data_IF_827153866371
#
_entry.id   IF_827153866371
#
_cell.length_a   1.000
_cell.length_b   1.000
_cell.length_c   1.000
_cell.angle_alpha   90.00
_cell.angle_beta   90.00
_cell.angle_gamma   90.00
#
_symmetry.space_group_name_H-M   'P 1'
#
loop_
_entity.id
_entity.type
_entity.pdbx_description
1 polymer ?
#
# COMPACT_ATOMS: atom_id res chain seq x y z
N UNK A 1 5.36 3.29 2.24
CA UNK A 1 5.75 2.68 2.05
C UNK A 1 6.56 2.78 0.91
N UNK A 2 7.60 2.34 0.79
CA UNK A 2 8.80 1.86 -0.64
C UNK A 2 8.93 0.78 -0.47
N UNK A 3 8.07 -0.34 -2.01
CA UNK A 3 8.22 -1.41 -2.09
C UNK A 3 8.66 -1.61 -3.55
N UNK A 4 9.52 -2.83 -3.63
CA UNK A 4 9.80 -3.41 -5.33
C UNK A 4 9.69 -4.64 -5.13
N UNK A 5 9.34 -4.99 -6.64
CA UNK A 5 8.79 -6.29 -6.45
C UNK A 5 7.69 -6.18 -7.80
N UNK A 6 7.10 -7.66 -8.55
CA UNK A 6 6.25 -8.06 -9.38
C UNK A 6 4.64 -7.67 -8.49
N UNK A 7 3.69 -7.61 -9.28
CA UNK A 7 2.45 -7.01 -8.65
C UNK A 7 1.88 -7.92 -7.63
N UNK A 8 2.47 -9.46 -7.67
CA UNK A 8 1.60 -10.21 -6.82
C UNK A 8 2.77 -9.84 -5.47
N UNK A 9 4.15 -9.74 -5.45
CA UNK A 9 4.85 -9.48 -4.39
C UNK A 9 4.50 -7.88 -3.88
N UNK A 10 3.93 -6.88 -4.70
CA UNK A 10 4.23 -5.76 -4.48
C UNK A 10 2.35 -5.64 -3.58
N UNK A 11 1.51 -6.65 -3.78
CA UNK A 11 -0.25 -7.06 -3.77
C UNK A 11 0.18 -7.30 -2.11
N UNK A 12 0.63 -8.69 -2.19
CA UNK A 12 1.29 -9.20 -0.66
C UNK A 12 1.62 -8.34 0.47
N UNK A 13 2.49 -7.71 -0.13
CA UNK A 13 3.32 -6.64 1.06
C UNK A 13 1.90 -5.65 1.44
N UNK A 14 1.47 -4.70 0.13
CA UNK A 14 0.29 -3.99 1.04
C UNK A 14 -0.80 -4.61 1.22
N UNK A 15 -1.14 -5.70 1.34
CA UNK A 15 -2.20 -6.71 1.92
C UNK A 15 -1.76 -6.46 3.48
N UNK A 16 -0.25 -7.18 4.02
CA UNK A 16 0.38 -6.93 5.11
C UNK A 16 0.55 -6.11 6.04
N UNK A 17 1.01 -4.94 5.08
CA UNK A 17 0.45 -3.03 5.87
C UNK A 17 -0.50 -3.18 6.07
N UNK A 18 -1.58 -3.27 5.68
CA UNK A 18 -3.39 -2.83 5.53
C UNK A 18 -3.71 -3.74 7.03
N UNK A 19 -3.05 -5.09 7.05
CA UNK A 19 -3.34 -6.00 8.09
C UNK A 19 -2.60 -5.58 9.78
N UNK A 20 -1.28 -5.07 9.59
CA UNK A 20 -0.90 -4.12 10.41
C UNK A 20 -1.67 -2.79 10.69
N UNK A 21 -1.99 -2.39 10.21
CA UNK A 21 -2.99 -0.66 10.61
C UNK A 21 -3.69 -0.91 10.72
N UNK A 22 -4.85 -1.96 10.53
CA UNK A 22 -5.66 -2.17 11.15
C UNK A 22 -5.93 -2.97 12.63
N UNK A 23 -4.90 -3.52 12.78
CA UNK A 23 -4.85 -3.99 14.11
C UNK A 23 -4.14 -2.78 15.39
N UNK A 24 -3.84 -1.97 14.72
CA UNK A 24 -3.36 -0.36 15.54
C UNK A 24 -4.62 0.47 15.76
N UNK A 25 -5.69 0.01 14.46
CA UNK A 25 -6.88 1.39 15.15
C UNK A 25 -7.19 0.89 16.60
N UNK A 26 -7.89 1.83 17.24
CA UNK A 26 -8.20 2.33 18.33
C UNK A 26 -7.51 2.17 19.92
N UNK A 27 -5.92 1.48 19.29
CA UNK A 27 -4.98 1.82 20.48
C UNK A 27 -4.26 3.23 20.73
N UNK A 28 -4.44 4.10 20.17
CA UNK A 28 -4.37 5.45 20.18
C UNK A 28 -5.73 6.53 19.23
N UNK A 29 -6.60 7.11 19.66
CA UNK A 29 -7.35 7.67 18.99
C UNK A 29 -6.85 9.04 18.03
N UNK A 30 -5.61 9.48 18.70
CA UNK A 30 -5.11 10.46 18.19
C UNK A 30 -4.94 10.14 16.86
N UNK A 31 -4.09 9.08 16.45
CA UNK A 31 -3.14 8.16 15.39
C UNK A 31 -4.30 7.24 14.47
N UNK A 32 -5.74 7.60 14.78
CA UNK A 32 -6.65 6.52 14.38
C UNK A 32 -7.12 7.32 12.89
N UNK A 33 -7.59 8.75 13.02
CA UNK A 33 -7.33 9.53 11.35
C UNK A 33 -6.03 9.43 11.02
N UNK A 34 -5.09 9.43 10.89
CA UNK A 34 -3.88 8.85 10.25
C UNK A 34 -3.59 7.46 9.53
N UNK A 35 -4.36 6.32 10.43
CA UNK A 35 -4.22 5.29 10.40
C UNK A 35 -5.26 5.27 9.31
N UNK A 36 -6.51 5.50 9.25
CA UNK A 36 -7.12 5.48 8.20
C UNK A 36 -7.35 5.61 7.50
N UNK A 37 -6.39 7.19 7.30
CA UNK A 37 -6.10 8.02 5.75
C UNK A 37 -5.07 7.09 4.86
N UNK A 38 -4.12 6.44 5.88
CA UNK A 38 -3.08 5.10 5.13
C UNK A 38 -3.57 4.48 4.78
N UNK A 39 -4.71 3.85 5.47
CA UNK A 39 -5.66 2.50 4.87
C UNK A 39 -5.94 3.03 3.21
N UNK A 40 -6.55 4.06 3.14
CA UNK A 40 -7.52 4.09 1.97
C UNK A 40 -5.98 4.52 1.30
N UNK A 41 -4.93 5.17 1.45
CA UNK A 41 -4.08 5.48 -0.03
C UNK A 41 -3.59 3.75 -0.40
N UNK A 42 -3.78 2.73 0.88
CA UNK A 42 -3.28 1.19 0.12
C UNK A 42 -4.56 0.64 -0.39
N UNK A 43 -5.63 0.89 -0.12
CA UNK A 43 -7.01 0.44 -0.88
C UNK A 43 -6.82 0.90 -2.25
N UNK A 44 -6.18 2.52 -2.54
CA UNK A 44 -5.83 2.84 -4.22
C UNK A 44 -4.96 1.97 -4.85
N UNK A 45 -3.45 1.93 -4.02
CA UNK A 45 -2.80 0.92 -4.22
C UNK A 45 -3.20 -0.46 -4.75
N UNK A 46 -3.76 -1.11 -4.32
CA UNK A 46 -4.33 -2.53 -4.54
C UNK A 46 -4.83 -2.39 -5.96
N UNK A 47 -6.09 -1.35 -5.68
CA UNK A 47 -7.07 -1.33 -7.11
C UNK A 47 -5.84 -1.01 -8.42
N UNK A 48 -4.63 -0.44 -8.41
CA UNK A 48 -3.63 -0.18 -9.26
C UNK A 48 -2.88 -1.12 -9.46
N UNK A 49 -2.54 -2.08 -8.78
CA UNK A 49 -1.26 -2.95 -8.76
C UNK A 49 -2.20 -4.23 -9.75
N UNK A 50 -3.56 -4.27 -9.57
CA UNK A 50 -4.19 -5.33 -9.82
C UNK A 50 -4.43 -5.06 -11.82
N UNK A 51 -4.05 -3.80 -12.02
CA UNK A 51 -4.39 -3.92 -13.06
C UNK A 51 -2.69 -3.59 -14.09
N UNK A 52 -1.78 -3.78 -13.01
CA UNK A 52 -0.51 -4.01 -14.03
C UNK A 52 -0.35 -4.92 -14.93
N UNK A 53 0.48 -4.91 -15.67
CA UNK A 53 0.62 -6.33 -16.70
C UNK A 53 1.99 -6.67 -15.89
N UNK A 54 2.48 -7.80 -16.15
CA UNK A 54 3.57 -8.37 -15.41
C UNK A 54 4.45 -7.82 -16.03
N UNK A 55 5.65 -7.54 -14.61
CA UNK A 55 6.93 -6.86 -14.77
C UNK A 55 7.14 -6.63 -13.40
N UNK A 56 8.92 -5.77 -13.32
CA UNK A 56 9.21 -5.40 -11.83
C UNK A 56 8.56 -3.71 -11.71
N UNK A 57 8.14 -3.24 -10.87
CA UNK A 57 7.51 -1.90 -10.23
C UNK A 57 8.48 -1.61 -9.09
N UNK A 58 8.80 0.07 -8.92
CA UNK A 58 8.63 0.18 -7.85
C UNK A 58 7.15 0.68 -7.41
N UNK A 59 6.85 0.98 -5.70
CA UNK A 59 5.70 1.34 -5.04
C UNK A 59 5.87 2.18 -4.22
N UNK A 60 5.53 3.78 -4.39
CA UNK A 60 5.57 4.51 -3.65
C UNK A 60 4.15 5.09 -3.04
N UNK A 61 3.93 4.71 -1.61
CA UNK A 61 2.68 4.88 -0.84
C UNK A 61 3.30 5.46 0.20
N UNK A 62 3.42 7.09 0.07
CA UNK A 62 3.29 7.89 1.30
C UNK A 62 2.33 9.12 1.62
N UNK A 63 1.81 9.56 0.48
CA UNK A 63 0.74 10.54 0.87
C UNK A 63 -0.73 10.21 -0.64
N UNK A 64 -0.08 9.36 -1.69
CA UNK A 64 -0.45 8.88 -2.79
C UNK A 64 -0.42 7.82 -2.89
N UNK A 65 -0.95 7.12 -4.20
CA UNK A 65 -0.30 5.67 -4.20
C UNK A 65 0.31 6.04 -5.64
N UNK A 66 1.80 5.88 -5.90
CA UNK A 66 2.61 6.18 -7.02
C UNK A 66 3.24 4.33 -7.53
N UNK A 67 3.33 4.45 -8.49
CA UNK A 67 3.81 3.06 -9.59
C UNK A 67 4.15 2.96 -10.68
N UNK A 68 5.73 2.74 -10.52
CA UNK A 68 7.12 3.83 -11.21
C UNK A 68 7.38 2.09 -11.99
N UNK A 69 7.19 1.85 -13.11
CA UNK A 69 7.60 0.89 -14.05
C UNK A 69 9.15 0.82 -13.70
N UNK A 70 10.34 -0.38 -13.45
CA UNK A 70 11.57 -0.64 -13.22
C UNK A 70 11.61 -1.22 -15.23
N UNK A 71 12.03 -0.44 -15.83
CA UNK A 71 12.26 -1.31 -17.20
C UNK A 71 13.73 -2.06 -17.31
#
# INVERSE_FOLDING_TARGET
MLYYGRPEELLRAVEQEMELLNSLINYNKKLDNFIKRKINILKECILQIKRLPPGEYQLIALNDCELVPLV
#
